data_IF_960686512811
#
_entry.id   IF_960686512811
#
_cell.length_a   1.000
_cell.length_b   1.000
_cell.length_c   1.000
_cell.angle_alpha   90.00
_cell.angle_beta   90.00
_cell.angle_gamma   90.00
#
_symmetry.space_group_name_H-M   'P 1'
#
loop_
_entity.id
_entity.type
_entity.pdbx_description
1 polymer ?
#
# COMPACT_ATOMS: atom_id res chain seq x y z
N UNK A 1 6.15 10.92 15.31
CA UNK A 1 4.39 10.55 14.92
C UNK A 1 4.57 9.20 14.99
N UNK A 2 3.93 8.44 16.46
CA UNK A 2 2.73 7.28 15.75
C UNK A 2 2.63 6.33 14.53
N UNK A 3 3.32 5.71 13.88
CA UNK A 3 2.81 5.15 12.70
C UNK A 3 1.51 4.55 12.80
N UNK A 4 0.39 4.54 11.50
CA UNK A 4 -0.82 3.81 11.67
C UNK A 4 -0.80 3.55 10.25
N UNK A 5 -2.27 2.51 10.05
CA UNK A 5 -2.65 1.51 9.03
C UNK A 5 -4.00 2.05 8.91
N UNK A 6 -4.28 2.25 7.53
CA UNK A 6 -5.59 2.52 6.73
C UNK A 6 -5.87 1.76 5.61
N UNK A 7 -7.28 1.15 5.63
CA UNK A 7 -7.47 0.49 4.57
C UNK A 7 -8.90 0.49 4.03
N UNK A 8 -9.37 0.65 2.72
CA UNK A 8 -10.31 0.46 2.13
C UNK A 8 -10.68 -0.30 1.34
N UNK A 9 -12.23 -1.35 1.45
CA UNK A 9 -12.53 -1.95 0.93
C UNK A 9 -13.41 -1.56 -0.71
N UNK A 10 -13.30 -1.82 -1.91
CA UNK A 10 -13.49 -1.17 -2.97
C UNK A 10 -14.61 -2.27 -3.54
N UNK A 11 -15.77 -1.99 -3.38
CA UNK A 11 -16.87 -3.25 -4.43
C UNK A 11 -17.63 -3.16 -5.24
N UNK A 12 -17.16 -1.68 -5.71
CA UNK A 12 -17.73 -1.32 -7.52
C UNK A 12 -17.02 -0.64 -8.38
N UNK A 13 -17.47 -0.31 -9.54
CA UNK A 13 -16.00 0.59 -10.42
C UNK A 13 -17.19 1.86 -10.20
N UNK A 14 -15.58 2.73 -10.13
CA UNK A 14 -16.21 4.15 -10.64
C UNK A 14 -16.67 4.82 -11.05
N UNK A 15 -17.43 5.56 -11.31
CA UNK A 15 -18.16 6.39 -12.22
C UNK A 15 -17.16 7.18 -13.08
N UNK A 16 -17.23 7.41 -14.12
CA UNK A 16 -16.58 8.77 -15.05
C UNK A 16 -16.37 10.15 -13.84
N UNK A 17 -17.57 10.50 -13.37
CA UNK A 17 -17.00 11.85 -12.43
C UNK A 17 -16.29 11.78 -11.37
N UNK A 18 -16.44 10.30 -11.03
CA UNK A 18 -15.14 10.61 -9.33
C UNK A 18 -14.12 9.87 -9.82
N UNK A 19 -13.86 9.13 -11.03
CA UNK A 19 -12.49 8.51 -12.21
C UNK A 19 -12.08 10.04 -12.20
N UNK A 20 -12.68 11.40 -12.75
CA UNK A 20 -12.35 12.63 -13.13
C UNK A 20 -12.02 13.62 -12.13
N UNK A 21 -12.89 13.16 -10.94
CA UNK A 21 -12.42 13.95 -9.65
C UNK A 21 -11.33 13.68 -8.71
N UNK A 22 -11.09 12.05 -8.64
CA UNK A 22 -9.51 11.19 -7.94
C UNK A 22 -8.80 12.16 -9.15
N UNK A 23 -8.70 11.77 -10.31
CA UNK A 23 -7.28 12.33 -11.02
C UNK A 23 -7.28 14.03 -10.76
N UNK A 24 -7.95 14.69 -10.36
CA UNK A 24 -7.56 16.06 -10.30
C UNK A 24 -6.87 16.39 -8.78
N UNK A 25 -7.29 15.22 -7.98
CA UNK A 25 -6.27 15.44 -7.13
C UNK A 25 -5.27 15.14 -6.82
N UNK A 26 -4.71 14.20 -7.37
CA UNK A 26 -3.09 14.08 -8.15
C UNK A 26 -2.79 15.16 -8.70
N UNK A 27 -0.95 15.18 -8.28
CA UNK A 27 -0.23 15.19 -8.52
C UNK A 27 -0.13 15.56 -10.46
N UNK A 28 0.65 16.10 -10.88
CA UNK A 28 0.37 15.87 -12.96
C UNK A 28 0.93 14.81 -12.98
N UNK A 29 2.18 14.40 -12.95
CA UNK A 29 3.04 13.60 -12.84
C UNK A 29 2.16 11.95 -12.72
N UNK A 30 1.36 12.03 -11.54
CA UNK A 30 0.95 10.78 -11.00
C UNK A 30 -0.72 10.89 -11.88
N UNK A 31 -1.08 11.71 -12.28
CA UNK A 31 -2.61 11.57 -13.24
C UNK A 31 -1.27 11.23 -14.53
N UNK A 32 -0.62 11.55 -14.88
CA UNK A 32 -0.50 11.16 -16.52
C UNK A 32 0.04 9.73 -16.47
N UNK A 33 1.03 9.11 -15.74
CA UNK A 33 1.17 7.99 -15.36
C UNK A 33 -0.01 6.97 -14.82
N UNK A 34 -1.11 7.43 -14.62
CA UNK A 34 -2.14 6.82 -14.56
C UNK A 34 -3.23 6.38 -15.68
N UNK A 35 -2.85 7.48 -16.75
CA UNK A 35 -3.77 7.87 -17.69
C UNK A 35 -3.19 6.98 -19.01
N UNK A 36 -1.99 6.70 -18.84
CA UNK A 36 -1.30 5.57 -19.66
C UNK A 36 -1.48 4.08 -19.27
N UNK A 37 -1.94 4.07 -18.42
CA UNK A 37 -2.60 2.62 -18.00
C UNK A 37 -4.03 2.07 -19.48
N UNK A 38 -3.42 1.16 -20.19
CA UNK A 38 -4.59 0.80 -21.25
C UNK A 38 -5.96 0.26 -20.88
N UNK A 39 -6.13 -0.13 -19.42
CA UNK A 39 -7.65 -0.49 -19.60
C UNK A 39 -8.11 1.47 -18.34
N UNK A 40 -9.00 1.43 -18.11
CA UNK A 40 -9.83 2.54 -17.25
C UNK A 40 -9.81 1.23 -15.81
N UNK A 41 -10.19 0.53 -15.77
CA UNK A 41 -10.49 0.07 -14.62
C UNK A 41 -9.17 -0.56 -13.65
N UNK A 42 -8.31 -0.62 -14.26
CA UNK A 42 -7.06 -0.52 -14.05
C UNK A 42 -6.15 0.76 -13.25
N UNK A 43 -6.99 1.89 -13.15
CA UNK A 43 -7.09 3.13 -12.58
C UNK A 43 -7.50 3.31 -10.94
N UNK A 44 -8.89 2.37 -11.11
CA UNK A 44 -9.89 2.32 -9.39
C UNK A 44 -8.68 2.04 -8.29
N UNK A 45 -8.12 0.69 -8.18
CA UNK A 45 -7.30 1.10 -7.01
C UNK A 45 -6.29 1.64 -6.39
N UNK A 46 -5.68 2.11 -7.33
CA UNK A 46 -4.22 3.49 -7.50
C UNK A 46 -4.78 4.91 -7.28
N UNK A 47 -6.06 5.21 -8.02
CA UNK A 47 -7.17 6.07 -7.14
C UNK A 47 -7.28 6.37 -5.97
N UNK A 48 -8.07 5.57 -5.61
CA UNK A 48 -8.27 5.41 -4.23
C UNK A 48 -7.21 5.24 -3.39
N UNK A 49 -6.00 4.57 -3.20
CA UNK A 49 -5.03 4.74 -2.73
C UNK A 49 -4.10 5.78 -2.26
N UNK A 50 -4.05 6.95 -3.78
CA UNK A 50 -3.20 8.28 -3.47
C UNK A 50 -4.67 8.90 -2.51
N UNK A 51 -6.10 9.04 -3.14
CA UNK A 51 -6.54 9.20 -2.33
C UNK A 51 -6.78 9.17 -0.84
N UNK A 52 -6.97 8.17 -0.57
CA UNK A 52 -6.71 7.50 1.05
C UNK A 52 -5.52 8.00 1.33
N UNK A 53 -4.39 8.43 0.94
CA UNK A 53 -2.86 8.69 1.37
C UNK A 53 -3.24 10.48 1.50
N UNK A 54 -4.11 10.97 0.86
CA UNK A 54 -4.32 12.40 1.05
C UNK A 54 -5.21 12.29 2.55
N UNK A 55 -6.39 12.00 2.37
CA UNK A 55 -6.88 12.26 3.10
C UNK A 55 -6.47 11.50 5.16
N UNK A 56 -5.52 10.61 5.07
CA UNK A 56 -4.73 10.37 6.16
C UNK A 56 -3.79 10.83 6.15
N UNK A 57 -2.84 12.34 5.65
CA UNK A 57 -2.12 13.24 5.91
C UNK A 57 -3.16 14.29 6.52
N UNK A 58 -4.05 14.67 5.67
CA UNK A 58 -4.88 15.15 5.83
C UNK A 58 -5.18 15.44 7.30
N UNK A 59 -6.23 13.90 7.75
CA UNK A 59 -6.45 14.25 9.25
C UNK A 59 -5.05 13.87 10.38
N UNK A 60 -4.24 13.22 10.09
CA UNK A 60 -2.75 13.06 10.86
C UNK A 60 -1.86 14.02 10.85
N UNK A 61 -1.69 14.76 10.11
CA UNK A 61 -0.40 16.23 9.67
C UNK A 61 -1.08 17.49 8.85
N UNK A 62 -2.93 17.76 9.24
CA UNK A 62 -3.06 18.70 8.44
C UNK A 62 -2.87 19.31 7.30
N UNK A 63 -2.48 18.25 6.16
CA UNK A 63 -2.06 18.68 5.16
C UNK A 63 -3.38 18.03 3.97
N UNK A 64 -3.78 19.16 3.31
CA UNK A 64 -5.20 19.23 2.55
C UNK A 64 -4.46 18.92 0.97
N UNK A 65 -3.56 18.38 0.86
CA UNK A 65 -3.09 18.39 -0.64
C UNK A 65 -2.01 17.09 -0.31
N UNK A 66 -1.66 16.33 -1.78
CA UNK A 66 0.15 16.02 -1.66
C UNK A 66 0.96 16.61 -1.73
N UNK A 67 1.76 16.89 -1.02
CA UNK A 67 3.00 17.00 -1.25
C UNK A 67 3.74 16.59 -2.44
N UNK A 68 4.70 17.23 -2.61
CA UNK A 68 5.43 16.85 -4.36
C UNK A 68 6.21 15.16 -4.05
N UNK A 69 5.86 14.57 -4.72
CA UNK A 69 6.82 13.61 -4.45
C UNK A 69 8.16 12.89 -5.24
N UNK A 70 8.81 12.70 -4.48
CA UNK A 70 10.42 12.30 -5.38
C UNK A 70 10.11 10.83 -5.14
N UNK A 71 11.42 10.05 -5.84
CA UNK A 71 11.76 8.52 -5.77
C UNK A 71 13.28 8.23 -5.68
N UNK A 72 13.02 7.51 -4.73
CA UNK A 72 14.51 6.72 -5.06
C UNK A 72 14.94 6.17 -6.00
N UNK A 73 16.37 6.02 -6.52
CA UNK A 73 16.76 5.42 -7.67
C UNK A 73 15.68 3.90 -7.96
N UNK A 74 15.24 3.07 -7.10
CA UNK A 74 15.14 2.29 -7.09
C UNK A 74 12.94 1.84 -6.91
N UNK A 75 12.92 3.68 -7.08
CA UNK A 75 11.30 3.53 -7.33
C UNK A 75 10.24 3.98 -6.09
N UNK A 76 10.90 3.79 -4.78
CA UNK A 76 10.16 3.92 -3.84
C UNK A 76 9.74 5.77 -3.50
N UNK A 77 8.37 5.69 -3.63
CA UNK A 77 8.23 7.34 -3.39
C UNK A 77 8.27 7.88 -1.96
N UNK A 78 8.77 9.03 -2.05
CA UNK A 78 8.62 9.58 -0.80
C UNK A 78 8.48 11.18 -0.76
N UNK A 79 8.59 11.86 0.35
CA UNK A 79 8.37 13.65 0.39
C UNK A 79 9.33 14.20 0.24
N UNK A 80 10.16 14.83 -0.06
CA UNK A 80 11.83 15.24 -0.07
C UNK A 80 11.61 16.49 0.90
N UNK A 81 10.58 16.90 0.87
CA UNK A 81 10.51 18.43 1.92
C UNK A 81 9.99 17.64 3.64
N UNK A 82 9.13 16.51 3.09
CA UNK A 82 9.05 16.21 5.05
C UNK A 82 9.65 14.58 5.05
N UNK A 83 11.13 14.79 5.73
CA UNK A 83 12.06 13.31 5.36
C UNK A 83 11.11 12.79 6.86
N UNK A 84 10.91 13.13 7.67
CA UNK A 84 10.26 12.49 9.09
C UNK A 84 8.56 11.99 8.63
N UNK A 85 8.37 11.92 7.34
CA UNK A 85 7.21 11.18 7.32
C UNK A 85 7.28 10.11 6.26
N UNK A 86 7.38 9.12 6.58
CA UNK A 86 7.12 8.10 5.75
C UNK A 86 6.22 7.25 5.60
N UNK A 87 6.09 6.77 4.21
CA UNK A 87 5.06 6.31 3.91
C UNK A 87 4.76 4.89 3.23
N UNK A 88 3.82 4.19 3.03
CA UNK A 88 3.87 3.24 1.72
C UNK A 88 2.72 3.01 1.70
N UNK A 89 2.31 2.54 0.10
CA UNK A 89 0.86 2.32 -0.38
C UNK A 89 0.97 0.73 -0.88
N UNK A 90 0.09 0.02 -1.09
CA UNK A 90 -0.23 -1.16 -1.64
C UNK A 90 -1.67 -1.55 -1.76
N UNK A 91 -2.10 -1.93 -3.10
CA UNK A 91 -3.23 -2.28 -3.63
C UNK A 91 -3.33 -3.53 -4.27
N UNK A 92 -4.69 -4.55 -4.59
CA UNK A 92 -4.97 -5.28 -4.86
C UNK A 92 -6.17 -5.54 -5.33
N UNK A 93 -7.12 -6.72 -5.86
CA UNK A 93 -8.25 -6.29 -6.56
C UNK A 93 -9.07 -5.76 -5.41
N UNK A 94 -9.93 -4.84 -5.89
CA UNK A 94 -11.34 -4.54 -4.73
C UNK A 94 -10.56 -3.89 -3.17
N UNK A 95 -8.95 -4.10 -2.88
CA UNK A 95 -8.87 -3.09 -1.75
C UNK A 95 -7.74 -2.48 -1.32
N UNK A 96 -7.40 -1.57 -1.02
CA UNK A 96 -5.85 -0.39 -0.39
C UNK A 96 -5.83 -0.59 0.75
N UNK A 97 -4.48 -0.73 0.55
CA UNK A 97 -4.03 -0.17 2.22
C UNK A 97 -2.77 0.78 2.07
N UNK A 98 -2.90 1.58 2.97
CA UNK A 98 -1.93 2.71 3.26
C UNK A 98 -1.42 2.79 4.34
N UNK A 99 0.12 2.85 4.47
CA UNK A 99 0.79 2.89 5.94
C UNK A 99 1.32 4.33 5.82
N UNK A 100 1.04 5.15 6.90
CA UNK A 100 2.07 6.54 7.70
C UNK A 100 3.14 6.30 8.72
N UNK A 101 4.17 7.14 8.87
CA UNK A 101 4.88 7.07 10.17
C UNK A 101 6.02 7.64 9.99
N UNK A 102 6.06 8.07 11.44
CA UNK A 102 7.73 9.03 11.45
C UNK A 102 8.75 7.97 10.98
N UNK A 103 8.50 6.83 10.98
CA UNK A 103 9.82 5.59 10.47
C UNK A 103 9.28 5.05 9.55
N UNK A 104 10.13 4.19 8.84
CA UNK A 104 10.54 3.54 7.88
C UNK A 104 9.44 2.69 8.14
N UNK A 105 8.47 2.48 7.17
CA UNK A 105 7.30 1.94 6.70
C UNK A 105 7.30 1.41 5.52
N UNK A 106 6.95 0.02 5.26
CA UNK A 106 6.38 -0.38 3.88
C UNK A 106 5.27 -1.75 4.36
N UNK A 107 4.00 -1.47 3.64
CA UNK A 107 2.56 -2.50 3.42
C UNK A 107 2.60 -3.18 2.22
N UNK A 108 2.22 -4.36 2.69
CA UNK A 108 1.31 -4.90 1.22
C UNK A 108 0.37 -5.51 1.58
N UNK A 109 -0.30 -5.90 0.22
CA UNK A 109 -1.90 -6.36 0.52
C UNK A 109 -2.49 -7.24 -0.89
N UNK A 110 -2.58 -8.17 -0.10
CA UNK A 110 -3.03 -9.34 -1.88
C UNK A 110 -4.37 -10.29 -1.86
N UNK A 111 -4.93 -9.90 -2.28
CA UNK A 111 -5.95 -10.96 -2.98
C UNK A 111 -5.87 -12.20 -2.91
N UNK A 112 -6.47 -13.21 -1.66
CA UNK A 112 -6.11 -14.49 -1.88
C UNK A 112 -6.95 -15.20 -3.03
N UNK A 113 -6.11 -15.55 -3.82
CA UNK A 113 -6.46 -16.38 -5.05
C UNK A 113 -5.99 -17.73 -5.44
N UNK A 114 -6.50 -18.62 -6.55
CA UNK A 114 -6.00 -20.17 -6.71
C UNK A 114 -4.65 -19.60 -6.96
N UNK A 115 -3.27 -20.37 -6.88
CA UNK A 115 -1.84 -20.37 -7.44
C UNK A 115 -1.64 -21.69 -7.85
N UNK A 116 -0.70 -21.26 -8.59
CA UNK A 116 -0.30 -22.63 -9.34
C UNK A 116 0.64 -23.57 -8.74
N UNK A 117 0.40 -24.52 -8.27
CA UNK A 117 1.06 -25.54 -8.05
C UNK A 117 2.77 -25.70 -7.50
N UNK A 118 3.24 -25.32 -9.14
CA UNK A 118 4.75 -25.04 -9.21
C UNK A 118 5.56 -24.16 -8.04
N UNK A 119 4.48 -22.75 -8.16
CA UNK A 119 4.67 -21.88 -7.85
C UNK A 119 4.78 -21.75 -6.03
N UNK A 120 3.59 -22.29 -5.26
CA UNK A 120 4.06 -22.73 -4.01
C UNK A 120 4.80 -23.88 -4.01
N UNK A 121 5.28 -24.70 -4.61
CA UNK A 121 6.59 -25.64 -4.37
C UNK A 121 7.47 -24.52 -4.09
N UNK A 122 7.60 -23.43 -5.46
CA UNK A 122 8.88 -22.75 -5.18
C UNK A 122 9.05 -22.10 -4.20
N UNK A 123 7.72 -21.53 -3.45
CA UNK A 123 8.34 -20.61 -1.99
C UNK A 123 7.42 -21.60 -0.96
N UNK A 124 8.25 -22.77 -0.75
CA UNK A 124 8.01 -23.82 -0.11
C UNK A 124 6.83 -23.55 1.17
N UNK A 125 5.29 -23.31 0.07
CA UNK A 125 4.21 -23.24 0.64
C UNK A 125 3.08 -24.33 0.09
N UNK A 126 2.85 -24.67 1.60
CA UNK A 126 1.88 -25.95 1.84
C UNK A 126 0.63 -25.52 1.36
N UNK A 127 0.15 -24.13 1.47
CA UNK A 127 -1.58 -23.76 0.98
C UNK A 127 -1.33 -22.11 0.62
N UNK A 128 -2.15 -22.24 0.34
CA UNK A 128 -2.51 -20.41 -0.78
C UNK A 128 -2.29 -19.19 -0.07
N UNK A 129 -2.64 -19.89 1.37
CA UNK A 129 -2.63 -18.58 2.40
C UNK A 129 -1.29 -18.24 2.90
N UNK A 130 -0.49 -19.39 3.49
CA UNK A 130 1.11 -19.63 3.53
C UNK A 130 1.90 -18.90 2.66
N UNK A 131 1.05 -19.02 1.29
CA UNK A 131 2.33 -18.67 0.10
C UNK A 131 2.12 -16.79 0.05
N UNK A 132 0.42 -16.26 0.17
CA UNK A 132 0.15 -15.02 0.25
C UNK A 132 0.75 -14.56 1.57
N UNK A 133 0.63 -14.93 2.79
CA UNK A 133 1.97 -14.74 3.59
C UNK A 133 3.04 -14.62 3.75
N UNK A 134 3.53 -14.86 3.14
CA UNK A 134 5.21 -15.03 2.62
C UNK A 134 5.49 -13.94 1.42
N UNK A 135 4.10 -14.07 0.40
CA UNK A 135 4.59 -12.99 -0.64
C UNK A 135 4.40 -11.26 0.24
N UNK A 136 3.33 -11.00 0.94
CA UNK A 136 3.24 -9.77 1.68
C UNK A 136 4.04 -9.57 2.57
N UNK A 137 4.81 -10.76 3.63
CA UNK A 137 6.02 -9.56 3.96
C UNK A 137 6.80 -9.57 3.29
N UNK A 138 7.52 -10.08 2.35
CA UNK A 138 8.68 -9.79 1.05
C UNK A 138 8.49 -8.36 0.30
N UNK A 139 7.40 -8.46 0.14
CA UNK A 139 6.72 -6.87 -0.52
C UNK A 139 6.59 -6.08 0.69
N UNK A 140 6.20 -6.28 1.77
CA UNK A 140 6.15 -5.12 2.86
C UNK A 140 7.57 -4.52 3.00
N UNK A 141 8.74 -5.49 3.21
CA UNK A 141 10.05 -5.42 3.72
C UNK A 141 10.88 -4.32 2.60
N UNK A 142 10.12 -5.18 1.57
CA UNK A 142 11.08 -4.48 -0.20
C UNK A 142 10.56 -2.95 -0.13
N UNK A 143 9.21 -2.81 0.13
CA UNK A 143 8.76 -1.33 0.22
C UNK A 143 9.18 -0.58 1.45
N UNK A 144 9.35 -1.17 2.50
CA UNK A 144 9.80 -0.20 3.78
C UNK A 144 11.58 -0.27 3.82
N UNK A 145 12.70 -0.67 3.04
CA UNK A 145 13.75 -0.66 2.59
C UNK A 145 14.03 0.66 1.24
N UNK A 146 12.69 0.20 -0.06
CA UNK A 146 12.91 0.45 -1.10
C UNK A 146 13.51 -0.37 -2.25
N UNK A 147 14.36 -1.81 -1.52
CA UNK A 147 15.39 -2.21 -2.36
C UNK A 147 14.46 -3.58 -3.05
N UNK A 148 14.43 -4.27 -3.47
CA UNK A 148 13.95 -5.43 -4.81
C UNK A 148 13.61 -6.32 -3.84
N UNK A 149 12.48 -6.91 -4.53
CA UNK A 149 11.68 -8.43 -3.57
C UNK A 149 12.69 -9.37 -3.37
N UNK A 150 12.79 -9.86 -2.37
CA UNK A 150 14.04 -10.86 -2.27
C UNK A 150 12.90 -12.61 -2.31
N UNK A 151 13.78 -12.96 -3.92
CA UNK A 151 12.64 -14.10 -4.22
C UNK A 151 12.96 -15.81 -3.80
N UNK A 152 15.01 -15.41 -2.92
CA UNK A 152 14.94 -17.05 -2.62
C UNK A 152 15.11 -16.87 -1.36
N UNK A 153 15.83 -17.88 -0.56
CA UNK A 153 16.00 -17.80 0.46
C UNK A 153 15.85 -16.01 1.63
N UNK A 154 14.97 -16.49 2.88
CA UNK A 154 14.73 -14.58 3.39
C UNK A 154 15.48 -14.16 4.11
N UNK A 155 16.22 -13.11 4.44
CA UNK A 155 16.77 -12.65 5.11
C UNK A 155 15.93 -12.24 6.47
N UNK A 156 16.72 -12.57 7.48
CA UNK A 156 16.33 -12.67 8.77
C UNK A 156 15.71 -11.06 9.14
N UNK A 157 14.95 -10.47 10.22
CA UNK A 157 14.83 -8.60 10.21
C UNK A 157 15.82 -8.11 10.45
N UNK A 158 16.27 -6.94 9.94
CA UNK A 158 16.98 -6.31 10.50
C UNK A 158 16.80 -5.36 11.53
N UNK A 159 17.98 -5.12 11.99
CA UNK A 159 17.72 -4.43 13.49
C UNK A 159 16.54 -3.42 13.93
N UNK A 160 15.78 -3.39 14.61
CA UNK A 160 14.68 -2.57 14.71
C UNK A 160 13.54 -3.04 13.78
N UNK A 161 13.58 -3.88 12.78
CA UNK A 161 12.10 -4.26 12.06
C UNK A 161 11.89 -5.04 12.82
N UNK A 162 10.30 -4.42 12.89
CA UNK A 162 9.00 -4.90 12.90
C UNK A 162 7.96 -5.44 11.95
N UNK A 163 7.17 -6.96 12.29
CA UNK A 163 6.35 -7.35 11.13
C UNK A 163 4.76 -7.54 11.82
N UNK A 164 3.89 -7.28 10.95
CA UNK A 164 2.46 -7.41 11.59
C UNK A 164 1.50 -7.91 10.36
N UNK A 165 0.57 -8.47 10.89
CA UNK A 165 -0.46 -9.27 9.63
C UNK A 165 -1.15 -8.48 10.63
N UNK A 166 -2.17 -7.28 9.66
CA UNK A 166 -3.46 -7.42 9.86
C UNK A 166 -4.36 -7.84 9.34
N UNK A 167 -5.48 -8.27 9.59
CA UNK A 167 -6.69 -8.78 9.26
C UNK A 167 -7.68 -7.37 8.68
N UNK A 168 -6.81 -6.75 7.49
CA UNK A 168 -7.54 -5.42 7.10
C UNK A 168 -8.58 -5.49 6.47
N UNK A 169 -8.55 -6.32 5.71
CA UNK A 169 -9.87 -6.47 4.37
C UNK A 169 -9.81 -8.00 4.15
N UNK A 170 -11.44 -8.45 4.52
CA UNK A 170 -11.63 -10.03 4.51
C UNK A 170 -10.88 -10.47 3.24
N UNK A 171 -10.77 -11.93 2.82
CA UNK A 171 -10.49 -12.51 1.35
C UNK A 171 -9.02 -12.00 1.45
N UNK A 172 -8.09 -11.18 1.72
CA UNK A 172 -6.77 -10.92 1.51
C UNK A 172 -6.19 -11.27 2.74
N UNK A 173 -4.61 -11.13 2.42
CA UNK A 173 -3.54 -11.83 3.18
C UNK A 173 -2.51 -9.85 3.10
N UNK A 174 -2.36 -9.11 4.44
CA UNK A 174 -1.81 -8.11 4.59
C UNK A 174 -0.41 -8.21 5.43
N UNK A 175 0.29 -7.19 5.75
CA UNK A 175 1.89 -7.38 5.88
C UNK A 175 2.36 -5.71 6.28
N UNK A 176 2.77 -5.52 7.71
CA UNK A 176 3.16 -4.24 7.70
C UNK A 176 4.81 -4.60 8.10
N UNK A 177 5.36 -4.22 7.36
CA UNK A 177 7.30 -4.04 8.31
C UNK A 177 7.27 -3.00 8.38
N UNK A 178 8.02 -2.32 9.80
CA UNK A 178 7.78 -1.41 9.76
C UNK A 178 9.16 -1.00 10.41
N UNK A 179 9.93 0.48 11.63
CA UNK A 179 10.59 1.06 13.11
C UNK A 179 9.98 1.68 13.44
N UNK A 180 10.58 1.78 14.61
CA UNK A 180 9.59 2.22 16.03
C UNK A 180 8.20 2.32 16.28
N UNK A 181 7.14 2.87 16.67
CA UNK A 181 6.15 2.64 16.92
C UNK A 181 5.24 2.50 16.00
N UNK A 182 4.13 1.80 15.73
CA UNK A 182 2.72 1.61 14.94
C UNK A 182 1.13 0.73 15.74
N UNK A 183 0.22 1.91 15.23
CA UNK A 183 -0.94 1.63 16.17
C UNK A 183 -0.96 -0.25 15.46
N UNK A 184 -1.04 -0.77 16.11
CA UNK A 184 -1.98 -2.38 16.06
C UNK A 184 -3.23 -2.37 15.90
N UNK A 185 -4.13 -1.62 15.08
CA UNK A 185 -5.40 -1.08 14.57
C UNK A 185 -5.47 -0.97 13.12
N UNK A 186 -5.98 -1.45 12.19
CA UNK A 186 -6.71 -1.01 11.45
C UNK A 186 -8.08 -0.32 10.79
N UNK A 187 -7.89 1.16 10.71
CA UNK A 187 -8.83 2.17 10.49
C UNK A 187 -9.07 1.59 8.54
N UNK A 188 -10.20 1.32 8.98
CA UNK A 188 -11.24 1.09 7.97
C UNK A 188 -12.05 2.47 7.39
N UNK A 189 -11.72 3.12 6.15
CA UNK A 189 -11.97 3.99 5.74
C UNK A 189 -13.43 3.40 4.19
N UNK A 190 -14.17 3.90 4.75
CA UNK A 190 -15.42 3.59 3.40
C UNK A 190 -15.40 4.24 2.34
N UNK A 191 -15.47 3.49 1.31
CA UNK A 191 -15.18 4.06 -0.41
C UNK A 191 -15.78 5.47 -0.04
N UNK A 192 -17.07 5.39 0.09
CA UNK A 192 -17.32 6.76 -0.09
C UNK A 192 -16.86 7.84 0.52
N UNK A 193 -16.83 8.04 1.57
CA UNK A 193 -15.74 8.93 1.48
C UNK A 193 -14.05 9.41 1.10
N UNK A 194 -13.94 8.67 0.59
CA UNK A 194 -12.66 8.69 -1.03
C UNK A 194 -13.56 9.49 -2.05
N UNK A 195 -14.87 9.29 -2.22
CA UNK A 195 -15.26 9.77 -3.50
C UNK A 195 -15.95 11.30 -3.40
N UNK A 196 -16.49 11.02 -2.05
CA UNK A 196 -16.53 12.83 -1.73
C UNK A 196 -15.54 13.86 -1.56
#
# INVERSE_FOLDING_TARGET
MEGGLWATWIDRPLTEGEEARLLELLPPERRQRLLRLPRREQRREPLCAYRLLTLVLERELGWSTLPPMAYTHLGKPYFPDFPEVAFSISHTEGAVLVGVSGQAIGVDIERLRPVAPALLKRFGAGTVEAFFQSWVRREARAKRTGTPVELGEESGLAPGEQLWYPEAVSGCAACASFTGQLRRQVELVPVETLLT
#
